data_IF_871416958770
#
_entry.id   IF_871416958770
#
_cell.length_a   1.000
_cell.length_b   1.000
_cell.length_c   1.000
_cell.angle_alpha   90.00
_cell.angle_beta   90.00
_cell.angle_gamma   90.00
#
_symmetry.space_group_name_H-M   'P 1'
#
loop_
_entity.id
_entity.type
_entity.pdbx_description
1 polymer ?
#
# COMPACT_ATOMS: atom_id res chain seq x y z
N UNK A 1 10.13 11.95 26.94
CA UNK A 1 10.20 10.36 26.94
C UNK A 1 10.47 10.14 25.30
N UNK A 2 11.40 9.38 24.97
CA UNK A 2 12.37 9.26 24.21
C UNK A 2 11.52 8.76 22.96
N UNK A 3 11.01 9.11 22.13
CA UNK A 3 10.16 8.47 21.10
C UNK A 3 11.48 8.09 19.70
N UNK A 4 12.69 8.51 20.03
CA UNK A 4 13.15 7.75 19.07
C UNK A 4 13.84 6.20 19.36
N UNK A 5 13.87 5.67 20.47
CA UNK A 5 14.21 4.58 21.09
C UNK A 5 12.91 3.50 20.49
N UNK A 6 11.99 3.76 20.02
CA UNK A 6 10.77 3.07 19.87
C UNK A 6 11.48 2.66 17.89
N UNK A 7 12.01 3.80 17.38
CA UNK A 7 12.28 3.28 15.81
C UNK A 7 13.12 2.56 15.56
N UNK A 8 14.30 3.03 16.26
CA UNK A 8 15.45 2.15 16.28
C UNK A 8 15.49 0.45 16.48
N UNK A 9 13.92 -0.04 17.38
CA UNK A 9 13.78 -1.46 17.62
C UNK A 9 13.31 -1.44 16.32
N UNK A 10 12.14 -0.85 16.09
CA UNK A 10 11.24 -1.90 15.14
C UNK A 10 11.65 -1.34 13.27
N UNK A 11 12.81 -1.00 13.25
CA UNK A 11 13.91 -0.70 11.86
C UNK A 11 14.27 -1.95 11.25
N UNK A 12 14.72 -3.12 11.85
CA UNK A 12 14.76 -4.11 12.07
C UNK A 12 13.20 -5.07 10.75
N UNK A 13 12.25 -4.96 11.70
CA UNK A 13 10.96 -5.79 11.02
C UNK A 13 10.03 -4.81 9.74
N UNK A 14 10.86 -3.52 10.07
CA UNK A 14 9.95 -2.76 8.62
C UNK A 14 10.87 -3.16 7.70
N UNK A 15 12.11 -3.09 7.40
CA UNK A 15 13.00 -3.81 6.25
C UNK A 15 12.72 -5.04 5.77
N UNK A 16 12.27 -5.94 6.97
CA UNK A 16 12.39 -7.19 6.53
C UNK A 16 10.96 -7.76 5.80
N UNK A 17 9.85 -6.60 6.46
CA UNK A 17 8.81 -6.63 5.97
C UNK A 17 8.36 -6.31 4.47
N UNK A 18 9.16 -4.80 4.18
CA UNK A 18 9.48 -4.75 2.45
C UNK A 18 10.12 -5.24 1.69
N UNK A 19 11.29 -6.25 2.21
CA UNK A 19 11.78 -7.56 1.54
C UNK A 19 11.19 -8.47 1.09
N UNK A 20 10.37 -8.89 2.18
CA UNK A 20 9.26 -9.93 1.77
C UNK A 20 8.29 -9.35 0.88
N UNK A 21 7.48 -7.84 1.26
CA UNK A 21 6.37 -7.86 -0.19
C UNK A 21 6.98 -7.63 -1.36
N UNK A 22 8.27 -7.61 -1.62
CA UNK A 22 8.63 -7.52 -2.56
C UNK A 22 9.18 -8.57 -3.18
N UNK A 23 9.20 -9.50 -2.44
CA UNK A 23 9.61 -10.53 -3.01
C UNK A 23 8.16 -11.54 -3.79
N UNK A 24 7.25 -10.81 -3.03
CA UNK A 24 5.52 -11.45 -2.87
C UNK A 24 5.17 -10.89 -4.01
N UNK A 25 5.41 -9.58 -4.68
CA UNK A 25 5.07 -8.73 -5.88
C UNK A 25 6.05 -8.88 -7.31
N UNK A 26 6.78 -10.18 -7.11
CA UNK A 26 7.97 -10.59 -7.95
C UNK A 26 7.13 -10.13 -9.65
N UNK A 27 8.03 -10.25 -10.63
CA UNK A 27 7.60 -10.29 -11.76
C UNK A 27 6.74 -11.49 -12.23
N UNK A 28 6.93 -12.85 -11.85
CA UNK A 28 6.25 -13.67 -12.19
C UNK A 28 5.37 -14.22 -11.37
N UNK A 29 4.90 -13.68 -9.87
CA UNK A 29 4.00 -13.75 -9.14
C UNK A 29 2.41 -12.89 -10.16
N UNK A 30 1.30 -13.55 -10.20
CA UNK A 30 0.25 -12.96 -10.42
C UNK A 30 -0.27 -11.73 -9.78
N UNK A 31 -0.38 -10.80 -9.95
CA UNK A 31 -0.60 -9.63 -9.21
C UNK A 31 -1.74 -9.04 -8.75
N UNK A 32 -3.31 -10.07 -9.18
CA UNK A 32 -3.86 -10.42 -7.66
C UNK A 32 -3.35 -10.98 -6.26
N UNK A 33 -2.30 -11.80 -6.71
CA UNK A 33 -2.08 -12.87 -5.65
C UNK A 33 -1.21 -12.04 -4.45
N UNK A 34 0.01 -11.55 -5.57
CA UNK A 34 1.24 -10.76 -5.25
C UNK A 34 0.13 -9.57 -3.80
N UNK A 35 -0.86 -8.88 -4.56
CA UNK A 35 -1.35 -8.13 -3.85
C UNK A 35 -2.19 -8.56 -2.35
N UNK A 36 -3.01 -9.89 -2.68
CA UNK A 36 -3.21 -10.04 -1.67
C UNK A 36 -2.02 -10.52 -0.57
N UNK A 37 -1.19 -11.40 -0.81
CA UNK A 37 -0.27 -11.67 -0.16
C UNK A 37 0.51 -10.34 0.28
N UNK A 38 0.41 -9.18 0.16
CA UNK A 38 1.28 -8.37 0.69
C UNK A 38 0.55 -7.89 2.06
N UNK A 39 -1.09 -8.46 1.84
CA UNK A 39 -1.95 -7.51 2.27
C UNK A 39 -2.04 -8.35 3.47
N UNK A 40 -1.72 -9.81 3.52
CA UNK A 40 -1.74 -11.09 4.76
C UNK A 40 0.25 -10.33 5.62
N UNK A 41 1.13 -9.82 5.08
CA UNK A 41 2.34 -9.76 5.41
C UNK A 41 2.37 -8.20 6.52
N UNK A 42 0.88 -7.56 5.70
CA UNK A 42 1.14 -6.71 6.80
C UNK A 42 0.08 -6.69 7.84
N UNK A 43 -1.14 -7.52 7.90
CA UNK A 43 -1.18 -8.01 8.89
C UNK A 43 -0.49 -8.94 9.90
N UNK A 44 0.38 -9.82 9.60
CA UNK A 44 0.88 -10.63 9.86
C UNK A 44 2.07 -9.92 10.88
N UNK A 45 3.22 -9.51 9.87
CA UNK A 45 4.25 -9.10 10.46
C UNK A 45 4.19 -7.43 11.35
N UNK A 46 3.23 -6.31 10.38
CA UNK A 46 3.37 -5.21 11.33
C UNK A 46 2.31 -5.12 12.12
N UNK A 47 1.24 -6.35 12.36
CA UNK A 47 0.06 -6.16 13.61
C UNK A 47 -1.17 -5.19 12.96
N UNK A 48 -0.98 -4.93 11.73
CA UNK A 48 -2.06 -4.17 11.69
C UNK A 48 -3.75 -4.77 11.88
N UNK A 49 -4.58 -4.44 12.43
CA UNK A 49 -5.89 -4.78 12.66
C UNK A 49 -6.79 -5.23 11.34
N UNK A 50 -6.51 -4.14 10.35
CA UNK A 50 -7.11 -4.22 8.99
C UNK A 50 -6.43 -4.08 7.86
N UNK A 51 -6.13 -4.13 7.07
CA UNK A 51 -5.72 -3.40 5.53
C UNK A 51 -6.37 -3.18 4.12
N UNK A 52 -6.34 -2.20 3.40
CA UNK A 52 -7.37 -2.59 2.39
C UNK A 52 -6.66 -1.71 1.35
N UNK A 53 -6.73 -1.85 -0.23
CA UNK A 53 -6.02 -1.75 -0.79
C UNK A 53 -7.47 -1.40 -2.26
N UNK A 54 -7.61 -0.13 -2.54
CA UNK A 54 -8.65 0.19 -4.00
C UNK A 54 -7.74 0.64 -5.25
N UNK A 55 -7.81 -0.21 -6.40
CA UNK A 55 -7.28 -0.01 -7.39
C UNK A 55 -8.41 0.88 -8.32
N UNK A 56 -7.96 2.03 -8.80
CA UNK A 56 -8.68 2.97 -9.74
C UNK A 56 -8.40 2.70 -10.97
N UNK A 57 -9.55 2.90 -12.26
CA UNK A 57 -9.92 2.72 -13.33
C UNK A 57 -8.53 1.75 -13.82
N UNK A 58 -9.18 0.50 -13.67
CA UNK A 58 -8.38 -0.88 -13.94
C UNK A 58 -9.28 -1.48 -14.02
N UNK A 59 -9.31 -2.13 -15.55
CA UNK A 59 -8.85 -1.59 -16.52
C UNK A 59 -9.49 -0.84 -17.61
N UNK A 60 -11.01 -0.24 -16.91
CA UNK A 60 -11.42 0.60 -17.62
C UNK A 60 -11.46 2.18 -17.41
N UNK A 61 -11.78 3.03 -17.31
CA UNK A 61 -11.93 4.38 -16.68
C UNK A 61 -13.55 4.32 -15.63
N UNK A 62 -13.09 4.41 -14.36
CA UNK A 62 -14.35 4.74 -13.54
C UNK A 62 -14.71 3.00 -12.79
N UNK A 63 -14.07 1.85 -13.07
CA UNK A 63 -13.98 1.07 -12.40
C UNK A 63 -12.74 0.68 -10.87
N UNK A 64 -13.23 0.08 -10.21
CA UNK A 64 -12.58 -0.35 -8.83
C UNK A 64 -12.50 -1.28 -8.43
N UNK A 65 -11.32 -1.99 -7.99
CA UNK A 65 -10.98 -3.25 -8.03
C UNK A 65 -10.63 -3.14 -6.32
N UNK A 66 -11.06 -3.78 -5.08
CA UNK A 66 -11.22 -3.66 -4.06
C UNK A 66 -10.30 -4.88 -3.48
N UNK A 67 -9.49 -4.70 -2.37
CA UNK A 67 -9.35 -6.33 -1.73
C UNK A 67 -8.77 -5.86 -0.15
N UNK A 68 -9.14 -6.83 0.77
CA UNK A 68 -9.30 -6.27 1.83
C UNK A 68 -8.88 -7.91 2.80
N UNK A 69 -7.97 -7.08 3.69
CA UNK A 69 -7.68 -8.35 5.03
C UNK A 69 -7.56 -7.73 5.94
N UNK A 70 -7.97 -8.68 7.50
CA UNK A 70 -8.18 -8.33 8.59
C UNK A 70 -8.06 -9.31 9.25
N UNK A 71 -7.96 -9.34 10.50
CA UNK A 71 -7.44 -10.31 11.72
C UNK A 71 -8.48 -11.11 11.98
N UNK A 72 -9.74 -10.37 12.18
CA UNK A 72 -11.30 -11.09 12.48
C UNK A 72 -11.91 -11.00 11.45
N UNK A 73 -12.22 -12.37 10.81
CA UNK A 73 -12.92 -12.64 9.59
C UNK A 73 -14.70 -12.52 9.87
N UNK A 74 -15.15 -12.06 10.86
CA UNK A 74 -16.05 -11.44 10.99
C UNK A 74 -16.92 -10.37 11.29
N UNK A 75 -15.63 -9.06 10.61
CA UNK A 75 -16.45 -7.96 10.16
C UNK A 75 -16.18 -7.60 9.24
N UNK A 76 -16.77 -8.40 8.10
CA UNK A 76 -16.33 -8.26 6.82
C UNK A 76 -17.41 -7.21 6.11
N UNK A 77 -18.65 -6.84 6.96
CA UNK A 77 -19.57 -5.92 6.21
C UNK A 77 -20.00 -5.14 7.40
N UNK A 78 -19.41 -4.11 8.28
CA UNK A 78 -21.05 -3.78 8.89
C UNK A 78 -21.09 -2.29 7.99
N UNK A 79 -21.90 -2.19 7.06
CA UNK A 79 -22.83 -1.36 6.30
C UNK A 79 -22.55 -0.09 6.69
N UNK A 80 -21.36 0.81 5.98
CA UNK A 80 -20.84 2.25 5.33
C UNK A 80 -20.88 2.58 4.47
N UNK A 81 -21.01 3.69 3.94
CA UNK A 81 -20.00 3.85 2.21
C UNK A 81 -18.68 3.77 2.76
N UNK A 82 -17.40 3.60 2.34
CA UNK A 82 -16.17 3.39 2.42
C UNK A 82 -15.92 5.10 3.16
N UNK A 83 -15.13 5.29 4.31
CA UNK A 83 -14.40 6.33 4.41
C UNK A 83 -14.52 7.58 3.70
N UNK A 84 -14.89 8.64 3.96
CA UNK A 84 -14.87 9.51 2.73
C UNK A 84 -13.31 10.17 2.80
N UNK A 85 -12.75 9.60 3.67
CA UNK A 85 -11.32 9.75 3.99
C UNK A 85 -10.78 9.51 2.99
N UNK A 86 -10.97 7.98 2.52
CA UNK A 86 -10.39 7.17 1.33
C UNK A 86 -10.69 7.74 -0.02
N UNK A 87 -12.20 8.40 -0.22
CA UNK A 87 -12.33 9.69 -1.46
C UNK A 87 -11.30 11.17 -1.35
N UNK A 88 -11.26 11.62 0.14
CA UNK A 88 -10.42 12.49 0.15
C UNK A 88 -9.26 12.30 -0.25
N UNK A 89 -8.23 11.01 0.24
CA UNK A 89 -7.21 10.82 -0.10
C UNK A 89 -6.71 10.82 -1.88
N UNK A 90 -7.48 10.53 -2.52
CA UNK A 90 -7.74 10.22 -3.60
C UNK A 90 -8.15 11.78 -4.43
N UNK A 91 -8.41 12.35 -3.95
CA UNK A 91 -8.64 13.82 -4.52
C UNK A 91 -7.72 15.00 -4.42
N UNK A 92 -7.26 14.68 -3.03
CA UNK A 92 -5.91 15.02 -2.58
C UNK A 92 -4.49 14.70 -3.07
N UNK A 93 -4.69 13.77 -3.52
CA UNK A 93 -3.40 12.84 -3.29
C UNK A 93 -2.07 12.77 -2.04
N UNK A 94 -3.15 13.34 -1.18
CA UNK A 94 -2.18 13.32 0.53
C UNK A 94 -2.11 12.39 1.10
N UNK A 95 -1.25 11.57 2.38
CA UNK A 95 -1.55 10.88 3.23
C UNK A 95 -2.57 11.30 3.97
N UNK A 96 -3.44 10.57 4.36
CA UNK A 96 -4.35 11.07 5.64
C UNK A 96 -3.56 9.87 6.59
N UNK A 97 -3.73 10.68 7.59
CA UNK A 97 -3.10 10.18 9.16
C UNK A 97 -4.45 10.42 10.07
N UNK A 98 -5.09 9.79 10.96
CA UNK A 98 -6.41 9.81 12.36
C UNK A 98 -5.99 9.12 13.38
N UNK A 99 -5.12 9.98 14.29
CA UNK A 99 -4.59 9.46 15.50
C UNK A 99 -5.40 7.98 16.41
N UNK A 100 -6.65 8.88 16.35
CA UNK A 100 -8.02 8.28 17.19
C UNK A 100 -9.27 8.04 15.88
N UNK A 101 -9.86 7.34 15.79
CA UNK A 101 -10.73 6.83 14.91
C UNK A 101 -12.56 6.90 15.68
N UNK A 102 -12.02 6.91 17.59
CA UNK A 102 -13.62 7.07 18.07
C UNK A 102 -14.51 7.89 17.71
N UNK A 103 -14.40 8.90 17.43
CA UNK A 103 -15.20 10.08 17.29
C UNK A 103 -15.37 10.70 15.43
N UNK A 104 -14.15 9.83 14.77
CA UNK A 104 -14.36 10.45 13.35
C UNK A 104 -15.66 10.28 12.87
N UNK A 105 -16.19 11.20 12.00
CA UNK A 105 -17.29 10.71 11.06
C UNK A 105 -17.46 9.78 10.53
N UNK A 106 -16.14 9.55 9.87
CA UNK A 106 -16.17 8.33 8.53
C UNK A 106 -16.25 6.86 8.85
N UNK A 107 -16.18 6.81 10.21
CA UNK A 107 -16.07 5.13 11.73
C UNK A 107 -17.26 4.71 11.97
N UNK A 108 -18.50 5.62 11.87
CA UNK A 108 -19.24 5.23 12.05
C UNK A 108 -20.43 4.12 11.51
N UNK A 109 -20.61 2.90 13.00
CA UNK A 109 -21.37 1.54 12.51
C UNK A 109 -20.64 0.66 12.74
N UNK A 110 -19.38 0.95 13.39
CA UNK A 110 -18.72 0.36 14.30
C UNK A 110 -18.50 -0.13 16.15
N UNK A 111 -18.45 -1.08 16.76
CA UNK A 111 -18.82 -1.26 18.16
C UNK A 111 -17.61 -0.14 18.84
N UNK A 112 -18.25 0.27 20.08
CA UNK A 112 -17.54 1.90 20.37
C UNK A 112 -16.01 1.35 20.83
N UNK A 113 -16.44 0.14 21.91
CA UNK A 113 -14.77 -0.58 21.84
C UNK A 113 -14.16 -0.91 20.95
N UNK A 114 -14.33 -1.38 20.04
CA UNK A 114 -13.32 -1.20 18.70
C UNK A 114 -12.61 -0.01 18.33
N UNK A 115 -13.58 1.49 18.19
CA UNK A 115 -13.13 2.53 17.65
C UNK A 115 -12.21 2.89 18.48
N UNK A 116 -12.46 2.91 20.33
CA UNK A 116 -11.40 3.63 21.07
C UNK A 116 -9.80 3.38 20.95
N UNK A 117 -9.30 1.64 20.19
CA UNK A 117 -8.66 1.63 19.93
C UNK A 117 -8.01 1.67 18.70
N UNK A 118 -8.25 2.36 17.93
CA UNK A 118 -8.01 2.17 16.66
C UNK A 118 -7.36 3.57 16.00
N UNK A 119 -6.29 3.42 15.12
CA UNK A 119 -5.74 4.53 14.19
C UNK A 119 -6.00 4.44 12.69
N UNK A 120 -6.24 5.18 11.78
CA UNK A 120 -6.26 4.74 10.48
C UNK A 120 -5.09 5.66 9.86
N UNK A 121 -4.86 4.91 8.54
CA UNK A 121 -3.44 5.55 8.14
C UNK A 121 -3.67 5.20 6.49
N UNK A 122 -4.09 6.62 5.68
CA UNK A 122 -4.32 6.03 4.20
C UNK A 122 -3.67 6.75 3.42
N UNK A 123 -2.43 5.74 2.70
CA UNK A 123 -1.38 6.15 2.17
C UNK A 123 -2.63 6.33 0.42
N UNK A 124 -1.65 7.49 -0.68
CA UNK A 124 -1.84 7.07 -1.99
C UNK A 124 -0.61 6.85 -2.67
N UNK A 125 -0.91 5.49 -3.75
CA UNK A 125 0.29 4.82 -4.39
C UNK A 125 0.00 5.91 -6.21
N UNK A 126 1.09 6.20 -6.11
CA UNK A 126 1.56 7.23 -7.62
C UNK A 126 1.86 6.02 -8.37
N UNK A 127 1.89 6.08 -9.77
CA UNK A 127 2.49 5.30 -10.84
C UNK A 127 3.46 6.11 -10.50
N UNK A 128 4.58 5.92 -10.35
CA UNK A 128 6.19 6.48 -10.93
C UNK A 128 6.08 7.19 -11.81
N UNK A 129 6.69 8.48 -11.58
CA UNK A 129 6.69 9.83 -13.44
C UNK A 129 7.43 9.09 -14.05
N UNK A 130 7.73 8.94 -14.89
CA UNK A 130 8.05 8.57 -16.49
C UNK A 130 9.43 9.67 -16.37
N UNK A 131 10.94 8.42 -16.06
CA UNK A 131 11.98 8.86 -16.57
C UNK A 131 12.06 9.74 -17.82
N UNK A 132 12.09 10.92 -17.93
CA UNK A 132 12.48 11.56 -18.85
C UNK A 132 13.46 10.42 -19.94
N UNK A 133 13.44 10.24 -21.07
CA UNK A 133 14.55 9.14 -21.72
C UNK A 133 16.05 9.65 -22.13
N UNK A 134 16.55 11.16 -21.16
CA UNK A 134 17.78 11.62 -21.28
C UNK A 134 18.62 11.03 -20.48
N UNK A 135 18.78 10.24 -19.99
CA UNK A 135 19.59 9.09 -19.12
C UNK A 135 19.83 7.84 -19.91
N UNK A 136 19.76 7.78 -20.99
CA UNK A 136 20.27 6.55 -21.38
C UNK A 136 21.86 7.04 -21.63
N UNK A 137 22.70 6.21 -21.14
CA UNK A 137 24.06 6.75 -21.44
C UNK A 137 24.13 5.96 -23.13
N UNK A 138 25.39 7.13 -23.72
CA UNK A 138 25.38 6.56 -25.24
C UNK A 138 25.17 5.54 -25.42
N UNK A 139 24.35 4.55 -26.35
CA UNK A 139 24.66 3.49 -27.31
C UNK A 139 25.62 3.51 -27.64
N UNK A 140 26.61 2.25 -27.17
CA UNK A 140 27.62 1.47 -27.65
C UNK A 140 28.00 1.58 -28.66
N UNK A 141 28.83 2.27 -29.26
CA UNK A 141 28.78 2.89 -30.79
C UNK A 141 29.39 1.08 -31.08
N UNK A 142 28.78 0.69 -32.62
CA UNK A 142 29.16 -0.63 -32.85
C UNK A 142 30.31 -0.73 -33.49
N UNK A 143 31.37 -1.16 -33.04
CA UNK A 143 33.04 -1.32 -33.24
C UNK A 143 32.43 -2.53 -34.42
N UNK A 144 32.86 -1.37 -36.04
CA UNK A 144 33.00 -2.60 -36.80
C UNK A 144 33.89 -3.38 -36.74
N UNK A 145 34.20 -4.49 -37.01
CA UNK A 145 35.13 -5.44 -37.15
C UNK A 145 35.97 -5.35 -38.66
N UNK A 146 36.92 -5.08 -38.70
CA UNK A 146 37.37 -5.20 -39.99
C UNK A 146 37.41 -7.09 -40.75
N UNK A 147 37.73 -6.52 -42.08
CA UNK A 147 37.49 -7.81 -42.96
C UNK A 147 38.67 -8.94 -42.78
N UNK A 148 38.44 -10.01 -42.69
CA UNK A 148 39.80 -11.14 -42.47
C UNK A 148 40.02 -11.02 -43.93
N UNK A 149 41.38 -10.68 -44.85
CA UNK A 149 41.86 -11.24 -45.72
C UNK A 149 42.90 -12.21 -45.93
#
# INVERSE_FOLDING_TARGET
MNGLSSFESGWPIFLTTLTRIIQETGPNIPVRQGLENTLDILVGNLGYRRVHIELFDLPRKNTKISLDRGRDPGISHLFGPGPLATGQVMATRRTLVIGDVKDHPDFIGRPPEELETLSFLCVPIHAPKPVPANHQGPAASSESLPPSG
#
